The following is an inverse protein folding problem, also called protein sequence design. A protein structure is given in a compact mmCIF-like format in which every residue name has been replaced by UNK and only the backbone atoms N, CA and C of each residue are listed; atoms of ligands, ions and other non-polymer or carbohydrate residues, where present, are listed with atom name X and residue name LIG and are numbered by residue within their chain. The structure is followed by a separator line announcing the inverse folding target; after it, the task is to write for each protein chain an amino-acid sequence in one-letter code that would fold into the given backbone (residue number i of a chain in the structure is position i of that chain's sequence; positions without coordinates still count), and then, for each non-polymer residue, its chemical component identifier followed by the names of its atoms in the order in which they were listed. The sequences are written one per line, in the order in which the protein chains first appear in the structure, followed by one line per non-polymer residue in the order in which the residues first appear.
data_IF_783555710621
#
_entry.id   IF_783555710621
#
_cell.length_a   1.000
_cell.length_b   1.000
_cell.length_c   1.000
_cell.angle_alpha   90.00
_cell.angle_beta   90.00
_cell.angle_gamma   90.00
#
_symmetry.space_group_name_H-M   'P 1'
#
loop_
_entity.id
_entity.type
_entity.pdbx_description
1 polymer ?
#
# COMPACT_ATOMS: atom_id res chain seq x y z
N UNK A 1 -8.04 27.96 13.05
CA UNK A 1 -7.90 26.61 12.46
C UNK A 1 -7.24 26.80 11.42
N UNK A 2 -6.42 26.47 11.29
CA UNK A 2 -5.85 26.17 9.62
C UNK A 2 -6.67 25.25 9.39
N UNK A 3 -7.47 24.93 8.16
CA UNK A 3 -8.17 23.47 7.28
C UNK A 3 -7.11 23.31 6.31
N UNK A 4 -5.84 22.25 6.48
CA UNK A 4 -5.46 21.79 5.61
C UNK A 4 -6.22 20.81 4.37
N UNK A 5 -6.17 20.52 3.23
CA UNK A 5 -6.69 19.94 2.32
C UNK A 5 -5.54 18.79 2.42
N UNK A 6 -6.09 17.54 2.90
CA UNK A 6 -5.32 16.38 2.96
C UNK A 6 -5.39 15.58 1.39
N UNK A 7 -5.24 14.99 0.63
CA UNK A 7 -5.41 14.18 -0.69
C UNK A 7 -5.72 12.64 0.07
N UNK A 8 -7.22 12.09 -0.65
CA UNK A 8 -7.54 11.22 0.26
C UNK A 8 -6.58 9.73 0.65
N UNK A 9 -7.23 8.89 1.51
CA UNK A 9 -6.07 7.92 1.54
C UNK A 9 -5.78 7.09 0.70
N UNK A 10 -6.79 6.47 -0.27
CA UNK A 10 -7.11 5.76 -1.51
C UNK A 10 -5.78 6.04 -2.22
N UNK A 11 -6.04 7.47 -2.34
CA UNK A 11 -4.85 8.34 -3.41
C UNK A 11 -3.37 7.91 -3.22
N UNK A 12 -3.11 8.29 -1.57
CA UNK A 12 -1.41 7.71 -0.85
C UNK A 12 -1.22 6.54 -1.04
N UNK A 13 -2.05 5.67 -0.92
CA UNK A 13 -1.81 4.04 -0.86
C UNK A 13 -1.52 3.67 -2.25
N UNK A 14 -2.51 4.57 -3.40
CA UNK A 14 -2.41 4.03 -5.15
C UNK A 14 -0.81 4.25 -5.21
N UNK A 15 -0.57 5.86 -5.22
CA UNK A 15 0.89 6.25 -5.75
C UNK A 15 2.00 5.02 -4.93
N UNK A 16 1.80 4.61 -3.95
CA UNK A 16 3.02 3.98 -2.92
C UNK A 16 2.62 2.65 -3.36
N UNK A 17 1.51 1.61 -3.91
CA UNK A 17 1.22 0.73 -4.01
C UNK A 17 2.25 0.42 -5.41
N UNK A 18 2.00 1.32 -6.52
CA UNK A 18 2.09 1.45 -7.85
C UNK A 18 3.68 1.87 -7.73
N UNK A 19 4.04 2.50 -7.33
CA UNK A 19 5.64 2.84 -6.95
C UNK A 19 6.09 1.42 -6.68
N UNK A 20 6.03 0.91 -5.35
CA UNK A 20 6.52 -0.19 -5.18
C UNK A 20 6.76 -1.50 -6.42
N UNK A 21 5.20 -1.36 -7.25
CA UNK A 21 5.56 -2.47 -8.46
C UNK A 21 6.19 -2.14 -9.49
N UNK A 22 6.38 -0.77 -10.08
CA UNK A 22 7.26 0.03 -10.77
C UNK A 22 8.42 -0.62 -10.76
N UNK A 23 8.91 -0.86 -12.43
CA UNK A 23 10.54 -0.88 -12.79
C UNK A 23 10.97 -0.11 -13.24
N UNK A 24 12.56 0.65 -12.89
CA UNK A 24 12.96 1.90 -13.01
C UNK A 24 14.06 1.81 -14.27
N UNK A 25 14.23 2.96 -14.47
CA UNK A 25 15.68 3.11 -15.50
C UNK A 25 15.73 1.86 -16.87
N UNK A 26 16.82 2.07 -17.31
CA UNK A 26 16.44 1.56 -18.45
C UNK A 26 17.10 -0.39 -18.62
N UNK A 27 17.45 -0.45 -17.70
CA UNK A 27 17.86 -1.88 -17.12
C UNK A 27 16.41 -2.84 -16.05
N UNK A 28 15.26 -1.78 -16.08
CA UNK A 28 14.01 -2.57 -15.63
C UNK A 28 14.43 -3.10 -14.00
N UNK A 29 14.83 -2.49 -13.10
CA UNK A 29 15.39 -2.54 -12.27
C UNK A 29 14.19 -2.47 -11.04
N UNK A 30 13.76 -3.50 -10.24
CA UNK A 30 13.01 -3.55 -9.02
C UNK A 30 13.11 -2.54 -8.08
N UNK A 31 11.75 -1.96 -7.57
CA UNK A 31 11.61 -0.43 -6.89
C UNK A 31 12.49 -1.14 -5.55
N UNK A 32 13.16 0.23 -5.22
CA UNK A 32 14.03 0.24 -3.84
C UNK A 32 13.39 1.18 -2.82
N UNK A 33 11.77 1.47 -3.22
CA UNK A 33 10.98 2.71 -2.21
C UNK A 33 11.00 2.27 -1.01
N UNK A 34 11.84 1.25 -0.20
CA UNK A 34 11.56 1.25 0.87
C UNK A 34 10.33 1.60 2.28
N UNK A 35 10.81 2.91 1.75
CA UNK A 35 9.59 4.18 2.87
C UNK A 35 8.25 3.82 2.07
N UNK A 36 7.73 2.87 1.38
CA UNK A 36 6.68 3.47 0.54
C UNK A 36 5.78 2.04 1.33
N UNK A 37 6.66 0.59 1.75
CA UNK A 37 6.07 -0.42 2.17
C UNK A 37 5.78 -0.03 3.52
N UNK A 38 6.47 0.63 4.60
CA UNK A 38 6.46 1.12 5.69
C UNK A 38 5.27 1.81 5.65
N UNK A 39 5.45 2.82 4.43
CA UNK A 39 3.43 4.22 4.69
C UNK A 39 2.55 3.28 4.48
N UNK A 40 2.48 2.14 3.33
CA UNK A 40 1.39 1.41 3.68
C UNK A 40 1.27 0.87 4.52
N UNK A 41 1.86 -0.15 5.36
CA UNK A 41 1.63 -0.69 6.95
C UNK A 41 0.98 0.33 7.50
N UNK A 42 1.39 1.49 7.39
CA UNK A 42 1.18 2.66 8.30
C UNK A 42 -0.44 3.02 7.99
N UNK A 43 -0.58 3.32 6.82
CA UNK A 43 -2.11 3.89 6.00
C UNK A 43 -3.05 2.58 6.35
N UNK A 44 -2.40 1.40 6.48
CA UNK A 44 -3.93 0.23 7.31
C UNK A 44 -4.84 0.99 8.76
N UNK A 45 -3.99 2.33 9.14
CA UNK A 45 -5.22 2.64 9.94
C UNK A 45 -6.18 3.81 9.59
N UNK A 46 -6.29 4.17 7.95
CA UNK A 46 -6.63 5.13 7.88
C UNK A 46 -8.19 4.66 7.76
N UNK A 47 -9.24 5.51 8.24
CA UNK A 47 -10.79 5.50 8.30
C UNK A 47 -11.14 5.47 7.24
N UNK A 48 -10.59 6.49 6.24
CA UNK A 48 -12.22 6.75 5.04
C UNK A 48 -11.45 5.76 3.95
N UNK A 49 -11.27 4.39 3.82
CA UNK A 49 -10.62 3.80 2.92
C UNK A 49 -12.14 2.75 2.17
N UNK A 50 -12.77 2.97 0.99
CA UNK A 50 -13.54 2.16 0.87
C UNK A 50 -12.69 1.49 -0.36
N UNK A 51 -13.40 0.46 -0.70
CA UNK A 51 -12.52 -0.21 -1.87
C UNK A 51 -13.15 -0.30 -3.35
N UNK A 52 -14.48 0.52 -3.18
CA UNK A 52 -14.63 0.64 -4.91
C UNK A 52 -13.32 1.97 -5.07
N UNK A 53 -13.30 2.73 -4.35
CA UNK A 53 -12.07 4.20 -4.41
C UNK A 53 -10.87 4.01 -4.11
N UNK A 54 -11.04 2.33 -3.74
CA UNK A 54 -9.52 1.94 -3.64
C UNK A 54 -8.89 1.78 -4.76
N UNK A 55 -9.57 0.77 -5.47
CA UNK A 55 -9.38 0.18 -6.87
C UNK A 55 -9.11 1.15 -7.84
N UNK A 56 -10.07 2.36 -7.71
CA UNK A 56 -10.04 3.06 -9.18
C UNK A 56 -8.84 3.97 -8.65
N UNK A 57 -8.77 4.17 -7.50
CA UNK A 57 -7.19 5.00 -7.38
C UNK A 57 -5.79 4.40 -7.89
N UNK A 58 -5.88 2.94 -7.84
CA UNK A 58 -5.05 1.96 -7.87
C UNK A 58 -4.86 1.93 -9.54
N UNK A 59 -6.22 2.06 -10.12
CA UNK A 59 -6.09 1.61 -11.59
C UNK A 59 -5.69 3.17 -12.34
N UNK A 60 -6.01 3.95 -11.83
CA UNK A 60 -6.08 5.30 -12.37
C UNK A 60 -4.11 5.85 -11.94
N UNK A 61 -3.91 5.63 -11.38
CA UNK A 61 -2.40 5.63 -10.30
C UNK A 61 -1.31 4.64 -11.32
N UNK A 62 -2.08 3.44 -11.64
CA UNK A 62 -1.24 2.56 -12.34
C UNK A 62 -1.59 3.19 -14.30
N UNK A 63 -2.26 3.66 -14.34
CA UNK A 63 -2.81 4.04 -16.07
C UNK A 63 -1.30 5.32 -16.27
N UNK A 64 -1.51 5.77 -15.01
CA UNK A 64 -0.72 7.29 -15.33
C UNK A 64 0.96 6.79 -14.90
N UNK A 65 1.15 6.51 -14.45
CA UNK A 65 2.61 5.32 -14.68
C UNK A 65 2.77 4.47 -16.02
N UNK A 66 1.61 4.28 -16.81
CA UNK A 66 2.06 3.15 -17.93
C UNK A 66 2.55 1.86 -17.54
N UNK A 67 1.42 1.13 -15.99
CA UNK A 67 1.76 0.06 -15.39
C UNK A 67 0.42 -0.75 -15.91
N UNK A 68 0.39 -2.41 -15.43
CA UNK A 68 -0.77 -2.91 -15.62
C UNK A 68 -0.82 -2.54 -13.69
N UNK A 69 -2.48 -2.64 -13.91
CA UNK A 69 -3.21 -2.55 -12.44
C UNK A 69 -2.60 -4.10 -11.86
N UNK A 70 -1.71 -4.26 -10.53
CA UNK A 70 -1.49 -5.54 -9.92
C UNK A 70 -2.41 -6.12 -9.59
N UNK A 71 -2.05 -7.86 -9.74
CA UNK A 71 -3.18 -8.71 -8.97
C UNK A 71 -3.22 -8.98 -7.45
N UNK A 72 -1.89 -8.69 -6.89
CA UNK A 72 -1.45 -8.75 -5.72
C UNK A 72 -0.55 -7.56 -5.42
N UNK A 73 0.03 -7.27 -3.87
CA UNK A 73 0.98 -6.50 -3.68
C UNK A 73 2.02 -7.38 -3.50
N UNK A 74 2.96 -6.85 -4.29
CA UNK A 74 4.09 -7.85 -5.15
C UNK A 74 5.46 -6.67 -4.52
N UNK A 75 6.57 -7.52 -3.23
CA UNK A 75 7.03 -6.09 -2.66
C UNK A 75 8.49 -6.66 -3.23
N UNK A 76 9.43 -6.32 -3.65
CA UNK A 76 10.59 -6.40 -3.76
C UNK A 76 11.67 -6.96 -2.73
N UNK A 77 11.94 -8.33 -2.47
CA UNK A 77 12.88 -8.75 -1.44
C UNK A 77 13.84 -8.10 -1.47
N UNK A 78 14.75 -7.61 -2.38
CA UNK A 78 16.03 -6.51 -2.01
C UNK A 78 15.57 -5.44 -1.10
N UNK A 79 14.16 -5.24 -0.92
CA UNK A 79 14.13 -4.11 0.11
C UNK A 79 14.29 -4.46 1.82
N UNK A 80 13.83 -5.98 1.88
CA UNK A 80 14.51 -6.77 3.19
C UNK A 80 15.35 -5.94 4.27
N UNK A 81 16.23 -6.00 4.00
CA UNK A 81 17.48 -5.46 4.99
C UNK A 81 17.23 -4.07 5.72
N UNK A 82 16.91 -3.12 4.34
CA UNK A 82 16.53 -1.52 4.51
C UNK A 82 15.29 -1.64 5.10
N UNK A 83 14.35 -2.41 4.76
CA UNK A 83 12.99 -2.27 5.37
C UNK A 83 13.31 -2.09 6.87
N UNK A 84 13.83 -3.27 7.32
CA UNK A 84 13.98 -3.46 8.97
C UNK A 84 14.61 -2.64 9.44
N UNK A 85 15.58 -2.37 8.91
CA UNK A 85 16.47 -0.79 9.51
C UNK A 85 16.15 -0.33 9.71
N UNK A 86 14.67 0.27 9.10
CA UNK A 86 13.94 1.65 9.09
C UNK A 86 12.95 1.27 9.95
N UNK A 87 12.35 0.29 10.18
CA UNK A 87 11.03 0.31 11.08
C UNK A 87 11.58 -0.17 12.52
N UNK A 88 13.15 -0.57 12.73
CA UNK A 88 13.41 -0.28 13.81
C UNK A 88 13.71 0.44 14.17
N UNK A 89 14.47 1.36 14.02
CA UNK A 89 14.89 2.75 13.86
C UNK A 89 13.70 4.07 13.90
N UNK A 90 12.32 3.19 13.03
CA UNK A 90 11.70 4.38 13.54
C UNK A 90 10.16 3.53 13.55
N UNK A 91 10.30 3.16 15.03
CA UNK A 91 8.62 2.44 15.50
C UNK A 91 7.14 3.01 15.23
N UNK A 92 6.34 2.06 14.72
CA UNK A 92 5.34 2.43 14.85
C UNK A 92 4.24 1.22 14.68
N UNK A 93 3.14 1.49 15.60
CA UNK A 93 2.30 0.17 15.79
C UNK A 93 1.93 -0.16 14.93
N UNK A 94 1.38 0.38 13.74
CA UNK A 94 0.69 -0.91 12.51
C UNK A 94 2.09 -1.19 11.52
N UNK A 95 3.38 -0.97 12.13
CA UNK A 95 4.77 -1.47 11.02
C UNK A 95 5.15 -3.07 11.86
N UNK A 96 5.22 -3.57 11.39
CA UNK A 96 6.07 -4.58 11.80
C UNK A 96 7.46 -4.62 11.31
N UNK A 97 8.36 -5.43 12.50
CA UNK A 97 9.59 -4.86 12.47
C UNK A 97 10.14 -6.21 11.71
N UNK A 98 9.84 -7.13 11.30
CA UNK A 98 10.05 -7.95 10.29
C UNK A 98 9.66 -7.40 8.84
N UNK A 99 10.36 -8.13 7.78
CA UNK A 99 9.78 -7.80 6.39
C UNK A 99 8.76 -8.41 6.07
N UNK A 100 8.67 -9.97 6.08
CA UNK A 100 7.57 -10.96 5.88
C UNK A 100 6.01 -10.04 6.02
N UNK A 101 6.36 -9.61 8.01
CA UNK A 101 5.36 -9.42 8.60
C UNK A 101 4.57 -8.11 7.70
N UNK A 102 5.51 -7.27 7.67
CA UNK A 102 4.99 -6.11 6.86
C UNK A 102 4.42 -6.46 4.88
N UNK A 103 5.40 -7.22 4.97
CA UNK A 103 4.25 -7.90 3.46
C UNK A 103 3.24 -8.66 3.53
N UNK A 104 2.80 -9.41 4.43
CA UNK A 104 1.58 -10.31 4.55
C UNK A 104 0.84 -9.03 5.25
N UNK A 105 0.55 -7.82 6.13
CA UNK A 105 0.29 -7.15 6.08
C UNK A 105 -0.56 -6.17 5.20
N UNK A 106 0.33 -5.88 4.21
CA UNK A 106 0.31 -4.85 3.12
C UNK A 106 -0.91 -5.97 2.22
N UNK A 107 -0.40 -7.05 1.65
CA UNK A 107 -0.97 -8.34 1.35
C UNK A 107 -2.91 -8.74 1.93
N UNK A 108 -2.75 -8.72 2.79
CA UNK A 108 -4.22 -8.65 3.70
C UNK A 108 -5.15 -7.58 3.62
N UNK A 109 -4.47 -6.17 3.99
CA UNK A 109 -5.06 -5.09 3.44
C UNK A 109 -5.03 -4.94 1.83
N UNK A 110 -4.49 -5.02 0.89
CA UNK A 110 -4.49 -4.92 -0.66
C UNK A 110 -5.08 -5.68 -1.52
N UNK A 111 -4.22 -6.93 -1.26
CA UNK A 111 -4.61 -8.41 -2.14
C UNK A 111 -6.79 -8.48 -2.34
N UNK A 112 -7.20 -8.54 -1.29
CA UNK A 112 -8.55 -8.50 -1.56
C UNK A 112 -9.38 -8.11 -2.59
N UNK A 113 -8.53 -6.16 -2.71
CA UNK A 113 -9.08 -5.34 -3.35
C UNK A 113 -8.26 -5.59 -4.96
N UNK A 114 -7.35 -5.89 -4.72
CA UNK A 114 -6.50 -6.02 -6.21
C UNK A 114 -6.61 -6.83 -6.82
N UNK A 115 -6.83 -8.14 -5.99
CA UNK A 115 -7.67 -9.73 -7.08
C UNK A 115 -9.67 -9.75 -7.46
N UNK A 116 -10.05 -8.48 -6.66
CA UNK A 116 -11.25 -8.23 -6.89
C UNK A 116 -12.23 -9.23 -5.85
N UNK A 117 -11.78 -9.54 -4.88
CA UNK A 117 -12.42 -10.52 -3.85
C UNK A 117 -13.41 -9.70 -2.88
N UNK A 118 -13.11 -8.28 -2.79
CA UNK A 118 -14.10 -7.11 -2.31
C UNK A 118 -13.66 -6.12 -3.42
N UNK A 119 -15.04 -5.51 -3.41
CA UNK A 119 -15.35 -4.68 -4.70
C UNK A 119 -16.12 -3.60 -4.09
N UNK A 120 -16.82 -3.87 -2.73
CA UNK A 120 -17.66 -2.84 -2.31
C UNK A 120 -17.47 -2.86 -0.74
N UNK A 121 -17.35 -1.82 -0.22
CA UNK A 121 -17.40 -1.99 1.69
C UNK A 121 -16.30 -1.39 2.17
N UNK A 122 -16.12 -1.54 3.16
CA UNK A 122 -14.91 0.20 4.26
C UNK A 122 -14.38 -1.15 4.56
N UNK A 123 -13.04 -0.52 4.81
CA UNK A 123 -11.69 -0.78 5.68
C UNK A 123 -11.86 -0.10 7.10
N UNK A 124 -12.30 -1.25 8.12
CA UNK A 124 -11.91 -1.29 9.26
C UNK A 124 -10.64 -0.99 10.02
N UNK A 125 -10.03 0.11 10.09
CA UNK A 125 -8.66 -0.05 10.69
C UNK A 125 -8.46 -0.50 12.15
N UNK A 126 -9.85 -0.95 13.07
CA UNK A 126 -9.65 -1.18 14.40
C UNK A 126 -9.30 -2.50 14.40
N UNK A 127 -10.21 -3.30 13.88
CA UNK A 127 -9.97 -4.43 13.25
C UNK A 127 -9.38 -4.96 12.35
N UNK A 128 -8.74 -4.45 11.62
CA UNK A 128 -7.68 -4.37 10.54
C UNK A 128 -8.11 -5.81 9.49
N UNK A 129 -9.75 -5.28 8.88
CA UNK A 129 -10.09 -6.36 8.44
C UNK A 129 -11.10 -5.42 7.04
N UNK A 130 -10.79 -6.05 6.12
CA UNK A 130 -12.87 -5.24 5.30
C UNK A 130 -13.81 -5.40 5.98
N UNK A 131 -14.65 -4.77 6.09
CA UNK A 131 -15.94 -4.84 6.21
C UNK A 131 -17.25 -5.03 5.14
N UNK A 132 -17.98 -5.79 4.98
CA UNK A 132 -19.14 -5.70 3.41
C UNK A 132 -20.22 -4.86 3.63
N UNK A 133 -20.30 -4.36 2.18
CA UNK A 133 -21.14 -3.25 1.93
C UNK A 133 -22.52 -3.09 2.52
#
# INVERSE_FOLDING_TARGET
MARVLLYPSVDHIADKICATHARYGRDQVASSRVKDLYDLCALRGADDVRADQLYEAIAAESLARGLTVPHRADVPTSMRSRFEQLSRKEPHPLVPSAFEDAVGAVATFLDPVLNGAVRDGAWDPTGLRWMPA
#
